data_IF_137311729481
#
_entry.id   IF_137311729481
#
_cell.length_a   1.000
_cell.length_b   1.000
_cell.length_c   1.000
_cell.angle_alpha   90.00
_cell.angle_beta   90.00
_cell.angle_gamma   90.00
#
_symmetry.space_group_name_H-M   'P 1'
#
loop_
_entity.id
_entity.type
_entity.pdbx_description
1 polymer ?
#
# COMPACT_ATOMS: atom_id res chain seq x y z
N UNK A 1 -35.10 6.43 -65.03
CA UNK A 1 -34.69 7.10 -63.88
C UNK A 1 -33.96 5.96 -62.83
N UNK A 2 -33.25 5.71 -62.02
CA UNK A 2 -32.67 4.61 -61.20
C UNK A 2 -31.59 5.23 -60.34
N UNK A 3 -31.86 5.81 -59.06
CA UNK A 3 -30.80 6.70 -58.03
C UNK A 3 -30.48 6.11 -57.67
N UNK A 4 -28.96 6.52 -57.94
CA UNK A 4 -27.79 6.48 -56.87
C UNK A 4 -28.38 6.94 -55.65
N UNK A 5 -28.11 6.04 -54.68
CA UNK A 5 -27.85 6.92 -52.87
C UNK A 5 -26.92 5.72 -52.36
N UNK A 6 -25.97 6.08 -51.88
CA UNK A 6 -25.18 5.70 -50.97
C UNK A 6 -23.85 5.91 -50.59
N UNK A 7 -23.44 7.43 -50.54
CA UNK A 7 -22.67 8.11 -49.92
C UNK A 7 -22.55 9.50 -49.90
N UNK A 8 -22.05 10.08 -48.79
CA UNK A 8 -22.33 10.95 -48.74
C UNK A 8 -22.06 12.38 -50.41
N UNK A 9 -22.52 13.38 -50.29
CA UNK A 9 -22.42 14.23 -51.48
C UNK A 9 -21.54 14.09 -52.12
N UNK A 10 -20.20 14.14 -51.58
CA UNK A 10 -18.97 14.62 -51.03
C UNK A 10 -17.79 13.83 -50.92
N UNK A 11 -18.27 12.47 -50.99
CA UNK A 11 -17.31 11.55 -50.76
C UNK A 11 -16.50 11.70 -52.63
N UNK A 12 -15.15 11.01 -52.01
CA UNK A 12 -14.65 10.76 -53.49
C UNK A 12 -13.76 9.43 -53.45
N UNK A 13 -14.12 8.77 -54.40
CA UNK A 13 -13.66 7.20 -54.48
C UNK A 13 -13.01 7.00 -55.74
N UNK A 14 -11.68 7.02 -55.96
CA UNK A 14 -10.82 6.52 -56.89
C UNK A 14 -10.45 5.12 -56.91
N UNK A 15 -10.98 4.11 -57.98
CA UNK A 15 -10.18 2.64 -57.31
C UNK A 15 -11.44 2.02 -58.38
N UNK A 16 -11.39 0.59 -58.21
CA UNK A 16 -12.22 -0.56 -59.24
C UNK A 16 -13.71 -0.48 -58.22
N UNK A 17 -14.99 -0.88 -59.41
CA UNK A 17 -16.01 -0.75 -59.21
C UNK A 17 -16.54 -2.19 -59.85
N UNK A 18 -17.48 -3.05 -59.19
CA UNK A 18 -18.13 -3.33 -59.98
C UNK A 18 -19.91 -3.12 -60.12
N UNK A 19 -20.38 -2.79 -60.72
CA UNK A 19 -22.07 -2.60 -61.25
C UNK A 19 -22.31 -1.89 -59.94
N UNK A 20 -21.17 -0.60 -60.00
CA UNK A 20 -21.12 0.87 -58.99
C UNK A 20 -21.29 0.52 -57.81
N UNK A 21 -20.46 -0.87 -57.52
CA UNK A 21 -20.09 -1.18 -56.11
C UNK A 21 -18.61 -1.11 -56.01
N UNK A 22 -18.07 -0.36 -55.22
CA UNK A 22 -16.97 -0.65 -54.55
C UNK A 22 -15.87 -1.75 -54.14
N UNK A 23 -15.39 -2.63 -55.29
CA UNK A 23 -14.16 -3.86 -54.55
C UNK A 23 -13.18 -3.74 -55.53
N UNK A 24 -12.32 -4.60 -55.11
CA UNK A 24 -11.13 -4.58 -55.46
C UNK A 24 -10.03 -3.42 -54.69
N UNK A 25 -9.38 -2.90 -55.40
CA UNK A 25 -8.52 -1.88 -55.01
C UNK A 25 -9.07 -0.12 -55.29
N UNK A 26 -8.46 0.38 -54.09
CA UNK A 26 -9.09 1.89 -54.35
C UNK A 26 -8.44 2.90 -53.31
N UNK A 27 -8.88 4.13 -53.22
CA UNK A 27 -9.06 5.15 -52.00
C UNK A 27 -10.39 5.69 -52.17
N UNK A 28 -10.66 6.12 -50.94
CA UNK A 28 -11.97 7.01 -50.67
C UNK A 28 -11.71 7.92 -49.92
N UNK A 29 -11.49 9.73 -50.08
CA UNK A 29 -12.02 10.65 -49.17
C UNK A 29 -13.13 10.65 -48.82
N UNK A 30 -13.29 10.64 -47.83
CA UNK A 30 -14.57 10.59 -46.89
C UNK A 30 -14.80 12.13 -47.09
N UNK A 31 -16.15 12.61 -46.61
CA UNK A 31 -16.75 14.15 -46.59
C UNK A 31 -16.46 14.50 -44.44
N UNK A 32 -16.10 13.61 -43.82
CA UNK A 32 -15.49 13.80 -42.80
C UNK A 32 -14.03 14.05 -42.17
N UNK A 33 -12.99 13.79 -43.60
CA UNK A 33 -11.96 14.10 -43.54
C UNK A 33 -10.85 12.59 -43.65
N UNK A 34 -11.79 11.40 -43.42
CA UNK A 34 -11.19 9.95 -42.99
C UNK A 34 -10.42 10.02 -44.65
N UNK A 35 -9.64 9.08 -44.55
CA UNK A 35 -8.87 8.70 -45.90
C UNK A 35 -8.91 6.58 -45.74
N UNK A 36 -9.39 6.10 -46.82
CA UNK A 36 -8.74 5.04 -46.80
C UNK A 36 -8.65 4.52 -48.05
N UNK A 37 -7.22 3.49 -47.66
CA UNK A 37 -6.93 3.02 -49.16
C UNK A 37 -6.45 1.54 -48.91
N UNK A 38 -6.83 0.78 -49.70
CA UNK A 38 -6.47 -0.66 -49.46
C UNK A 38 -7.48 -1.59 -50.49
N UNK A 39 -7.96 -2.35 -50.53
CA UNK A 39 -8.89 -3.53 -50.59
C UNK A 39 -10.49 -3.36 -50.15
N UNK A 40 -11.78 -3.72 -51.59
CA UNK A 40 -12.68 -3.81 -51.11
C UNK A 40 -13.41 -4.81 -51.37
N UNK A 41 -14.84 -5.30 -50.84
CA UNK A 41 -15.71 -6.13 -51.11
C UNK A 41 -16.66 -5.51 -50.39
N UNK A 42 -17.86 -5.57 -51.84
CA UNK A 42 -19.48 -4.96 -51.56
C UNK A 42 -19.20 -3.52 -50.70
N UNK A 43 -18.73 -2.70 -51.17
CA UNK A 43 -18.43 -1.47 -50.23
C UNK A 43 -17.83 -1.07 -49.12
N UNK A 44 -17.57 -2.50 -48.01
CA UNK A 44 -16.67 -2.59 -47.36
C UNK A 44 -15.13 -2.77 -47.37
N UNK A 45 -14.69 -1.91 -46.55
CA UNK A 45 -13.09 -2.33 -46.35
C UNK A 45 -12.53 -3.67 -46.11
N UNK A 46 -11.88 -4.62 -46.65
CA UNK A 46 -11.55 -6.33 -47.19
C UNK A 46 -10.38 -6.07 -47.32
N UNK A 47 -9.67 -7.10 -46.61
CA UNK A 47 -8.19 -7.51 -46.84
C UNK A 47 -7.17 -6.44 -46.17
N UNK A 48 -5.78 -5.91 -47.10
CA UNK A 48 -5.29 -5.34 -46.39
C UNK A 48 -5.42 -3.83 -46.87
N UNK A 49 -5.53 -3.27 -45.68
CA UNK A 49 -5.54 -1.53 -46.47
C UNK A 49 -4.66 -0.64 -44.83
N UNK A 50 -5.12 0.58 -45.42
CA UNK A 50 -4.70 1.93 -44.44
C UNK A 50 -5.87 2.81 -44.72
N UNK A 51 -6.27 2.79 -43.10
CA UNK A 51 -7.11 4.10 -42.88
C UNK A 51 -6.65 4.84 -41.82
N UNK A 52 -6.78 6.42 -42.43
CA UNK A 52 -6.01 7.78 -41.62
C UNK A 52 -7.45 8.36 -41.37
N UNK A 53 -7.59 8.52 -40.26
CA UNK A 53 -8.27 9.50 -39.73
C UNK A 53 -7.89 10.99 -39.87
N UNK A 54 -9.17 11.60 -39.93
CA UNK A 54 -9.08 13.14 -39.92
C UNK A 54 -8.40 13.75 -38.34
N UNK A 55 -8.27 13.37 -37.63
CA UNK A 55 -7.73 13.54 -36.09
C UNK A 55 -5.89 13.05 -35.94
N UNK A 56 -5.57 12.13 -37.28
CA UNK A 56 -4.38 11.87 -37.20
C UNK A 56 -4.17 10.38 -37.28
N UNK A 57 -4.68 9.71 -36.72
CA UNK A 57 -4.66 8.66 -36.09
C UNK A 57 -4.89 7.36 -37.26
N UNK A 58 -4.15 6.45 -36.81
CA UNK A 58 -3.87 5.43 -38.42
C UNK A 58 -3.74 4.19 -38.00
N UNK A 59 -4.60 3.38 -38.67
CA UNK A 59 -4.54 2.22 -38.98
C UNK A 59 -4.14 1.41 -40.17
N UNK A 60 -3.06 0.73 -40.15
CA UNK A 60 -2.55 0.11 -40.96
C UNK A 60 -2.38 -1.38 -40.58
N UNK A 61 -3.65 -1.85 -41.77
CA UNK A 61 -3.62 -4.32 -41.22
C UNK A 61 -4.68 -4.55 -42.46
N UNK A 62 -4.61 -5.61 -41.41
CA UNK A 62 -6.03 -6.47 -42.65
C UNK A 62 -7.58 -6.00 -42.12
N UNK A 63 -8.87 -6.22 -42.58
CA UNK A 63 -9.81 -5.66 -42.66
C UNK A 63 -10.74 -6.50 -43.07
N UNK A 64 -11.84 -7.02 -42.16
CA UNK A 64 -13.20 -7.81 -42.63
C UNK A 64 -13.97 -7.07 -42.63
N UNK A 65 -14.97 -7.37 -43.33
CA UNK A 65 -16.22 -6.48 -43.57
C UNK A 65 -16.50 -5.02 -42.49
N UNK A 66 -15.54 -4.01 -43.19
CA UNK A 66 -15.10 -2.68 -42.93
C UNK A 66 -14.19 -3.06 -41.37
N UNK A 67 -14.04 -4.15 -40.36
CA UNK A 67 -14.04 -3.51 -38.80
C UNK A 67 -12.16 -4.11 -38.87
N UNK A 68 -11.41 -3.75 -38.28
CA UNK A 68 -10.33 -4.55 -38.31
C UNK A 68 -9.76 -5.73 -37.52
N UNK A 69 -8.93 -6.78 -38.38
CA UNK A 69 -8.72 -7.87 -38.25
C UNK A 69 -7.52 -8.33 -38.47
N UNK A 70 -7.19 -9.50 -38.04
CA UNK A 70 -6.01 -10.29 -38.58
C UNK A 70 -4.49 -9.22 -38.14
N UNK A 71 -3.47 -9.45 -38.74
CA UNK A 71 -2.53 -8.63 -38.17
C UNK A 71 -2.83 -7.25 -38.28
N UNK A 72 -2.42 -6.08 -37.75
CA UNK A 72 -2.46 -4.83 -37.89
C UNK A 72 -1.66 -3.82 -36.95
N UNK A 73 -1.53 -2.21 -37.36
CA UNK A 73 -0.79 -1.71 -36.20
C UNK A 73 -1.88 -0.25 -36.56
N UNK A 74 -2.14 0.09 -35.31
CA UNK A 74 -3.14 1.11 -34.71
C UNK A 74 -1.68 2.41 -34.36
N UNK A 75 -1.40 3.78 -34.88
CA UNK A 75 -1.11 4.66 -34.46
C UNK A 75 -2.27 5.70 -33.89
N UNK A 76 -2.42 5.45 -32.02
CA UNK A 76 -3.13 6.72 -31.95
C UNK A 76 -2.31 7.65 -31.89
N UNK A 77 -3.51 8.99 -31.02
CA UNK A 77 -3.13 10.13 -30.60
C UNK A 77 -1.75 9.87 -29.21
N UNK A 78 -1.27 10.95 -29.44
CA UNK A 78 -0.06 10.65 -28.19
C UNK A 78 0.54 10.10 -28.10
N UNK A 79 0.85 9.10 -29.16
CA UNK A 79 2.28 7.94 -29.71
C UNK A 79 1.78 6.88 -28.79
N UNK A 80 0.46 6.71 -28.70
CA UNK A 80 -0.18 5.20 -28.26
C UNK A 80 0.14 4.49 -29.26
N UNK A 81 0.47 3.64 -30.10
CA UNK A 81 0.45 2.56 -30.65
C UNK A 81 0.64 1.19 -30.37
N UNK A 82 -0.12 0.38 -30.65
CA UNK A 82 -0.79 -1.38 -31.02
C UNK A 82 -0.04 -1.79 -32.30
N UNK A 83 0.56 -2.65 -31.90
CA UNK A 83 0.87 -4.08 -33.20
C UNK A 83 0.55 -4.93 -33.14
N UNK A 84 -0.26 -5.40 -33.31
CA UNK A 84 -0.60 -6.73 -32.87
C UNK A 84 -2.01 -7.33 -33.93
N UNK A 85 -2.37 -8.82 -33.13
CA UNK A 85 -3.67 -9.21 -33.87
C UNK A 85 -5.09 -8.56 -33.23
N UNK A 86 -6.19 -8.58 -34.05
CA UNK A 86 -7.29 -7.72 -34.39
C UNK A 86 -8.01 -9.14 -34.84
N UNK A 87 -9.54 -8.48 -33.66
CA UNK A 87 -10.85 -8.97 -34.48
C UNK A 87 -11.62 -8.43 -34.01
N UNK A 88 -12.81 -8.51 -35.00
CA UNK A 88 -13.70 -7.48 -34.98
C UNK A 88 -13.44 -6.09 -34.37
N UNK A 89 -12.80 -5.33 -34.78
CA UNK A 89 -12.14 -3.86 -34.21
C UNK A 89 -11.45 -4.25 -32.41
N UNK A 90 -11.54 -5.48 -32.07
CA UNK A 90 -10.65 -5.35 -30.85
C UNK A 90 -9.36 -6.17 -31.03
N UNK A 91 -8.42 -5.71 -29.97
CA UNK A 91 -7.53 -6.46 -29.18
C UNK A 91 -7.13 -8.01 -29.25
N UNK A 92 -6.68 -8.49 -29.38
CA UNK A 92 -6.86 -10.17 -29.48
C UNK A 92 -5.42 -10.81 -29.99
N UNK A 93 -5.19 -12.19 -29.16
CA UNK A 93 -4.39 -12.89 -29.18
C UNK A 93 -2.49 -12.29 -28.94
N UNK A 94 -1.39 -12.16 -29.59
CA UNK A 94 -0.03 -11.73 -29.53
C UNK A 94 -0.46 -10.56 -30.02
N UNK A 95 -0.16 -9.05 -29.28
CA UNK A 95 0.33 -7.80 -29.44
C UNK A 95 1.00 -7.37 -28.51
N UNK A 96 1.64 -6.19 -29.64
CA UNK A 96 2.51 -5.37 -28.15
C UNK A 96 1.88 -4.00 -28.27
N UNK A 97 1.50 -2.93 -27.16
CA UNK A 97 1.14 -2.11 -26.67
C UNK A 97 1.32 -1.13 -26.27
N UNK A 98 2.45 0.50 -26.84
CA UNK A 98 3.09 1.16 -26.79
C UNK A 98 2.28 2.42 -25.64
N UNK A 99 1.82 2.88 -24.64
CA UNK A 99 1.22 3.34 -24.01
C UNK A 99 1.52 4.70 -24.36
N UNK A 100 0.91 6.51 -23.36
CA UNK A 100 0.56 7.40 -23.72
C UNK A 100 2.24 8.20 -23.36
N UNK A 101 2.08 6.62 -21.40
CA UNK A 101 3.15 7.25 -21.04
C UNK A 101 4.38 6.51 -20.95
N UNK A 102 4.88 5.79 -22.32
CA UNK A 102 5.79 5.47 -22.30
C UNK A 102 6.11 4.11 -21.69
N UNK A 103 5.17 3.43 -21.19
CA UNK A 103 5.37 1.57 -20.95
C UNK A 103 4.45 0.67 -21.50
N UNK A 104 5.38 -0.07 -21.83
CA UNK A 104 5.25 -0.93 -22.86
C UNK A 104 4.58 -2.15 -22.73
N UNK A 105 3.44 -2.95 -22.93
CA UNK A 105 2.39 -4.09 -22.76
C UNK A 105 3.01 -5.23 -23.93
N UNK A 106 3.81 -6.05 -23.87
CA UNK A 106 4.13 -7.06 -25.54
C UNK A 106 3.37 -8.51 -24.62
N UNK A 107 2.47 -9.02 -24.91
CA UNK A 107 1.67 -10.59 -24.53
C UNK A 107 0.24 -10.77 -25.31
N UNK A 108 -0.25 -11.72 -24.93
CA UNK A 108 -2.11 -11.99 -25.04
C UNK A 108 -3.00 -10.99 -24.86
N UNK A 109 -3.81 -10.89 -25.68
CA UNK A 109 -4.82 -10.12 -25.35
C UNK A 109 -6.56 -11.24 -25.97
N UNK A 110 -7.75 -10.87 -24.71
CA UNK A 110 -8.63 -11.82 -25.19
C UNK A 110 -9.73 -10.18 -25.34
N UNK A 111 -10.62 -10.47 -26.49
CA UNK A 111 -11.52 -8.63 -25.96
C UNK A 111 -11.12 -7.62 -25.93
N UNK A 112 -9.84 -7.39 -26.33
CA UNK A 112 -9.43 -5.78 -26.14
C UNK A 112 -8.33 -5.78 -24.64
N UNK A 113 -8.85 -6.90 -23.23
CA UNK A 113 -7.85 -7.03 -21.78
C UNK A 113 -6.31 -7.96 -22.27
N UNK A 114 -5.54 -7.41 -21.52
CA UNK A 114 -4.34 -8.41 -21.46
C UNK A 114 -4.78 -9.63 -20.93
N UNK A 115 -4.65 -10.73 -21.60
CA UNK A 115 -5.13 -12.14 -21.23
C UNK A 115 -3.91 -13.15 -20.75
N UNK A 116 -3.87 -13.83 -20.29
CA UNK A 116 -1.86 -15.22 -19.95
C UNK A 116 -1.32 -14.57 -20.30
N UNK A 117 -0.08 -15.09 -20.44
CA UNK A 117 1.62 -14.15 -20.36
C UNK A 117 1.60 -13.10 -20.69
N UNK A 118 2.03 -12.32 -20.62
CA UNK A 118 2.54 -11.37 -20.90
C UNK A 118 4.03 -10.18 -20.21
N UNK A 119 4.66 -9.22 -20.65
CA UNK A 119 5.66 -8.47 -20.08
C UNK A 119 5.03 -6.73 -20.76
N UNK A 120 5.44 -6.40 -19.16
CA UNK A 120 4.97 -5.10 -18.79
C UNK A 120 6.03 -4.24 -18.53
N UNK A 121 6.98 -4.15 -19.45
CA UNK A 121 8.00 -3.07 -19.41
C UNK A 121 7.42 -1.59 -18.96
N UNK A 122 7.90 -0.76 -17.54
CA UNK A 122 7.60 0.42 -17.69
C UNK A 122 8.61 1.72 -17.92
N UNK A 123 8.23 2.48 -18.05
CA UNK A 123 9.08 3.82 -18.61
C UNK A 123 10.58 4.03 -17.95
N UNK A 124 10.09 4.12 -16.75
CA UNK A 124 11.13 3.78 -15.44
C UNK A 124 11.65 2.93 -15.45
N UNK A 125 12.11 1.36 -15.88
CA UNK A 125 12.78 1.01 -15.83
C UNK A 125 12.44 -0.39 -14.86
N UNK A 126 11.10 -0.33 -13.91
CA UNK A 126 10.23 -1.62 -13.13
C UNK A 126 9.90 -2.30 -14.87
N UNK A 127 9.87 -3.33 -14.59
CA UNK A 127 9.84 -4.56 -15.38
C UNK A 127 8.98 -5.85 -14.90
N UNK A 128 7.64 -6.41 -15.45
CA UNK A 128 6.71 -7.28 -15.22
C UNK A 128 6.68 -8.80 -16.19
N UNK A 129 6.99 -9.99 -15.89
CA UNK A 129 7.01 -10.44 -16.76
C UNK A 129 6.22 -11.65 -15.95
N UNK A 130 4.82 -12.24 -16.34
CA UNK A 130 3.91 -13.08 -15.89
C UNK A 130 2.38 -13.36 -16.57
N UNK A 131 1.42 -14.04 -15.71
CA UNK A 131 0.19 -14.19 -16.19
C UNK A 131 -0.39 -12.54 -15.82
N UNK A 132 -1.57 -12.61 -16.61
CA UNK A 132 -2.70 -11.31 -16.69
C UNK A 132 -4.16 -12.23 -16.49
N UNK A 133 -4.75 -11.59 -15.78
CA UNK A 133 -6.43 -11.78 -16.25
C UNK A 133 -7.46 -10.45 -16.57
N UNK A 134 -8.06 -10.08 -17.01
CA UNK A 134 -8.59 -8.61 -17.36
C UNK A 134 -7.87 -7.90 -16.93
N UNK A 135 -6.75 -7.32 -17.47
CA UNK A 135 -5.58 -6.38 -17.18
C UNK A 135 -4.65 -6.75 -16.22
N UNK A 136 -5.39 -7.70 -14.73
CA UNK A 136 -4.71 -7.33 -13.78
C UNK A 136 -3.66 -8.62 -13.67
N UNK A 137 -2.71 -8.15 -13.15
CA UNK A 137 -1.43 -9.77 -13.08
C UNK A 137 -2.43 -10.59 -11.74
N UNK A 138 -1.98 -11.63 -12.45
CA UNK A 138 -2.45 -13.05 -12.01
C UNK A 138 -1.58 -14.05 -11.96
N UNK A 139 -1.89 -14.81 -10.65
CA UNK A 139 -0.50 -16.06 -10.19
C UNK A 139 0.66 -16.00 -10.51
N UNK A 140 1.47 -16.60 -11.10
CA UNK A 140 2.56 -16.91 -11.12
C UNK A 140 3.52 -15.58 -11.84
N UNK A 141 4.57 -14.85 -11.30
CA UNK A 141 5.05 -13.51 -12.36
C UNK A 141 6.00 -12.93 -11.47
N UNK A 142 7.18 -12.79 -12.12
CA UNK A 142 8.44 -11.97 -11.86
C UNK A 142 8.57 -10.60 -11.66
N UNK A 143 8.68 -9.41 -10.85
CA UNK A 143 8.74 -8.29 -11.31
C UNK A 143 10.40 -8.30 -11.25
N UNK A 144 11.21 -6.98 -11.46
CA UNK A 144 12.19 -6.36 -11.43
C UNK A 144 12.00 -5.45 -11.23
N UNK A 145 12.17 -4.91 -10.23
CA UNK A 145 12.36 -3.52 -10.00
C UNK A 145 13.27 -2.13 -10.24
N UNK A 146 13.16 -1.36 -10.33
CA UNK A 146 14.03 -0.05 -10.88
C UNK A 146 14.89 0.38 -9.68
N UNK A 147 14.68 -0.32 -8.40
CA UNK A 147 15.59 -0.07 -7.12
C UNK A 147 16.49 -1.05 -6.91
N UNK A 148 16.53 -2.00 -8.14
CA UNK A 148 17.04 -3.56 -8.00
C UNK A 148 16.91 -4.45 -6.57
N UNK A 149 15.67 -4.63 -6.59
CA UNK A 149 15.04 -5.33 -5.65
C UNK A 149 14.42 -6.24 -6.76
N UNK A 150 13.79 -8.21 -7.06
CA UNK A 150 13.44 -8.43 -7.71
C UNK A 150 12.48 -9.73 -6.59
N UNK A 151 11.09 -9.50 -7.37
CA UNK A 151 10.18 -10.65 -6.78
C UNK A 151 9.79 -11.53 -7.58
N UNK A 152 9.60 -12.69 -7.33
CA UNK A 152 9.28 -14.06 -7.84
C UNK A 152 7.87 -14.82 -7.24
N UNK A 153 6.87 -14.79 -7.64
CA UNK A 153 5.75 -15.51 -7.03
C UNK A 153 4.31 -15.15 -7.48
N UNK A 154 3.62 -15.60 -6.83
CA UNK A 154 2.00 -15.39 -6.71
C UNK A 154 1.51 -13.89 -6.85
N UNK A 155 0.42 -13.70 -7.85
CA UNK A 155 -0.24 -12.50 -7.53
C UNK A 155 -1.77 -12.95 -7.74
N UNK A 156 -2.60 -12.21 -7.03
CA UNK A 156 -3.86 -12.45 -7.29
C UNK A 156 -4.26 -10.39 -7.36
N UNK A 157 -4.99 -10.14 -8.34
CA UNK A 157 -5.44 -8.73 -8.63
C UNK A 157 -4.65 -7.94 -8.39
N UNK A 158 -2.60 -7.93 -8.95
CA UNK A 158 -1.91 -7.17 -9.36
C UNK A 158 -1.71 -7.24 -7.98
N UNK A 159 -1.89 -8.12 -6.60
CA UNK A 159 -1.23 -7.88 -5.22
C UNK A 159 -0.44 -9.46 -5.43
N UNK A 160 0.78 -9.11 -4.54
CA UNK A 160 1.63 -10.41 -3.98
C UNK A 160 0.56 -11.13 -3.36
N UNK A 161 0.65 -12.33 -3.57
CA UNK A 161 -0.07 -13.21 -2.61
C UNK A 161 0.56 -14.89 -2.93
N UNK A 162 0.13 -15.82 -2.24
CA UNK A 162 0.56 -17.06 -1.91
C UNK A 162 1.95 -17.39 -1.67
N UNK A 163 2.63 -18.02 -2.27
CA UNK A 163 4.29 -18.42 -2.24
C UNK A 163 4.89 -17.38 -3.06
N UNK A 164 5.67 -16.44 -2.44
CA UNK A 164 6.96 -15.54 -3.23
C UNK A 164 8.12 -15.71 -2.90
N UNK A 165 8.97 -15.45 -3.42
CA UNK A 165 10.50 -14.96 -3.36
C UNK A 165 10.65 -13.10 -3.35
N UNK A 166 11.63 -12.75 -2.70
CA UNK A 166 12.36 -11.41 -2.53
C UNK A 166 13.36 -11.52 -2.93
N UNK A 167 14.15 -11.14 -3.89
CA UNK A 167 15.64 -10.44 -3.64
C UNK A 167 15.69 -9.08 -3.33
N UNK A 168 16.11 -8.33 -2.25
CA UNK A 168 16.32 -7.17 -2.05
C UNK A 168 17.43 -6.67 -2.47
N UNK A 169 17.24 -5.33 -2.76
CA UNK A 169 18.79 -4.75 -3.37
C UNK A 169 19.95 -4.59 -2.80
N UNK A 170 20.02 -4.69 -1.26
CA UNK A 170 20.71 -4.69 -0.35
C UNK A 170 20.87 -6.25 -0.42
N UNK A 171 20.47 -7.24 -1.34
CA UNK A 171 20.81 -8.34 -1.09
C UNK A 171 20.15 -9.51 0.30
N UNK A 172 19.21 -8.91 1.08
CA UNK A 172 18.66 -9.42 1.71
C UNK A 172 17.25 -10.54 1.13
N UNK A 173 16.89 -11.56 1.37
CA UNK A 173 16.48 -12.57 0.58
C UNK A 173 15.13 -13.05 1.57
N UNK A 174 13.74 -12.96 1.30
CA UNK A 174 12.98 -13.76 1.75
C UNK A 174 11.90 -14.77 0.94
N UNK A 175 11.82 -16.06 1.17
CA UNK A 175 11.42 -16.35 0.49
C UNK A 175 9.99 -17.31 1.66
N UNK A 176 8.60 -17.26 1.20
CA UNK A 176 7.14 -17.95 2.46
C UNK A 176 6.42 -17.44 1.55
N UNK A 177 4.91 -17.11 2.63
CA UNK A 177 4.11 -17.07 2.26
C UNK A 177 3.55 -15.12 2.14
N UNK A 178 3.06 -14.82 0.95
CA UNK A 178 2.60 -13.55 1.14
C UNK A 178 1.21 -13.24 1.04
N UNK A 179 0.49 -12.59 1.78
CA UNK A 179 -1.05 -11.78 1.91
C UNK A 179 -0.76 -10.53 1.99
N UNK A 180 -1.93 -9.72 0.75
CA UNK A 180 -1.91 -8.20 0.68
C UNK A 180 -0.65 -7.39 0.29
N UNK A 181 0.09 -8.01 -0.32
CA UNK A 181 1.78 -7.40 -0.48
C UNK A 181 2.64 -7.53 0.61
N UNK A 182 1.99 -8.08 1.67
CA UNK A 182 3.30 -8.31 3.04
C UNK A 182 3.68 -9.37 2.99
N UNK A 183 4.53 -9.97 3.64
CA UNK A 183 5.29 -11.34 4.52
C UNK A 183 4.60 -11.22 5.50
N UNK A 184 3.74 -12.98 5.16
CA UNK A 184 2.58 -13.35 6.03
C UNK A 184 2.77 -14.89 6.01
N UNK A 185 2.24 -15.78 7.52
CA UNK A 185 2.47 -16.78 7.22
C UNK A 185 3.86 -17.21 7.34
N UNK A 186 4.26 -18.85 6.80
CA UNK A 186 5.69 -19.14 7.13
C UNK A 186 6.46 -18.82 6.31
N UNK A 187 7.85 -18.02 6.45
CA UNK A 187 8.97 -17.68 5.78
C UNK A 187 10.33 -18.03 6.21
N UNK A 188 11.34 -17.76 5.24
CA UNK A 188 12.66 -17.33 5.82
C UNK A 188 12.92 -16.39 5.55
N UNK A 189 13.89 -15.22 5.79
CA UNK A 189 14.76 -14.29 5.64
C UNK A 189 15.98 -14.50 6.01
N UNK A 190 16.66 -14.38 4.71
CA UNK A 190 18.38 -14.71 4.90
C UNK A 190 18.70 -13.38 4.91
N UNK A 191 19.42 -12.77 5.51
CA UNK A 191 20.14 -11.47 5.60
C UNK A 191 21.70 -11.41 4.60
N UNK A 192 21.78 -10.40 4.11
CA UNK A 192 23.20 -10.11 3.21
C UNK A 192 24.52 -10.76 4.13
N UNK A 193 24.26 -10.65 5.05
CA UNK A 193 25.22 -10.98 6.04
C UNK A 193 25.81 -12.81 6.57
N UNK A 194 24.70 -13.30 5.70
CA UNK A 194 24.23 -14.75 5.52
C UNK A 194 23.51 -15.04 6.45
N UNK A 195 23.10 -14.37 7.99
CA UNK A 195 22.23 -15.07 8.73
C UNK A 195 20.99 -15.34 8.21
N UNK A 196 20.25 -15.92 9.44
CA UNK A 196 19.00 -16.63 9.08
C UNK A 196 17.83 -16.26 9.55
N UNK A 197 16.98 -16.14 9.72
CA UNK A 197 15.66 -16.13 10.30
C UNK A 197 14.59 -17.02 9.69
N UNK A 198 14.44 -18.35 10.23
CA UNK A 198 12.80 -19.18 9.84
C UNK A 198 11.73 -19.10 10.36
N UNK A 199 10.44 -19.00 10.42
CA UNK A 199 9.39 -18.77 11.48
C UNK A 199 8.07 -18.06 10.98
N UNK A 200 7.24 -17.48 11.54
CA UNK A 200 6.17 -17.30 11.54
C UNK A 200 6.30 -15.24 11.01
N UNK A 201 5.16 -15.01 9.76
CA UNK A 201 5.32 -13.66 9.64
C UNK A 201 3.86 -13.14 9.32
N UNK A 202 3.93 -11.99 10.29
CA UNK A 202 2.60 -11.24 9.91
C UNK A 202 2.31 -9.45 9.68
N UNK A 203 1.80 -9.39 8.28
CA UNK A 203 1.83 -7.90 7.61
C UNK A 203 3.85 -7.35 7.72
N UNK A 204 4.65 -8.06 7.11
CA UNK A 204 5.83 -7.97 7.34
C UNK A 204 6.48 -7.93 8.59
N UNK A 205 6.18 -8.47 9.38
CA UNK A 205 6.98 -8.40 10.58
C UNK A 205 7.10 -10.01 10.78
N UNK A 206 8.27 -10.33 11.48
CA UNK A 206 8.64 -11.45 12.63
C UNK A 206 7.54 -11.57 13.76
N UNK A 207 6.87 -12.57 13.60
CA UNK A 207 5.69 -13.13 14.82
C UNK A 207 5.93 -14.26 15.68
N UNK A 208 6.09 -14.46 17.07
CA UNK A 208 6.25 -16.33 17.49
C UNK A 208 7.43 -16.64 17.96
N UNK A 209 7.64 -17.74 17.55
CA UNK A 209 8.89 -18.24 17.55
C UNK A 209 9.34 -18.96 15.81
N UNK A 210 10.76 -18.95 16.24
CA UNK A 210 11.53 -18.94 14.77
C UNK A 210 12.83 -19.85 15.29
N UNK A 211 13.53 -20.00 14.30
CA UNK A 211 14.89 -20.31 14.24
C UNK A 211 16.05 -19.13 13.92
N UNK A 212 16.73 -18.77 14.22
CA UNK A 212 17.60 -18.16 14.09
C UNK A 212 18.99 -18.73 13.52
N UNK A 213 19.85 -18.41 12.62
CA UNK A 213 20.87 -19.50 12.29
C UNK A 213 21.91 -18.04 11.93
N UNK A 214 23.17 -18.27 12.81
CA UNK A 214 24.15 -16.84 12.33
C UNK A 214 25.24 -17.91 11.44
N UNK A 215 25.76 -17.03 11.09
CA UNK A 215 26.97 -17.56 9.77
C UNK A 215 28.31 -18.41 11.01
N UNK A 216 28.26 -17.79 12.05
CA UNK A 216 29.53 -17.95 12.49
C UNK A 216 29.14 -19.61 13.68
N UNK A 217 28.19 -20.11 13.06
CA UNK A 217 28.21 -21.60 13.50
C UNK A 217 27.51 -21.44 15.14
N UNK A 218 26.41 -20.60 15.58
CA UNK A 218 25.78 -20.94 16.81
C UNK A 218 24.22 -21.01 16.11
N UNK A 219 23.59 -22.05 16.31
CA UNK A 219 22.19 -22.18 16.35
C UNK A 219 21.61 -21.85 17.46
N UNK A 220 20.53 -21.21 17.33
CA UNK A 220 19.64 -20.85 18.71
C UNK A 220 17.83 -21.58 18.10
N UNK A 221 17.50 -22.39 18.59
CA UNK A 221 16.54 -22.82 18.09
C UNK A 221 15.73 -22.16 19.56
N UNK A 222 14.28 -21.73 19.09
CA UNK A 222 12.99 -20.70 20.12
C UNK A 222 14.01 -19.67 20.27
N UNK A 223 14.43 -19.25 19.38
CA UNK A 223 14.90 -17.71 19.41
C UNK A 223 13.45 -16.99 19.20
N UNK A 224 12.64 -16.10 20.29
CA UNK A 224 11.40 -15.26 20.14
C UNK A 224 11.95 -13.87 19.51
N UNK A 225 10.98 -13.77 18.07
CA UNK A 225 10.96 -12.48 17.81
C UNK A 225 11.48 -11.10 18.62
N UNK A 226 12.31 -10.57 18.72
CA UNK A 226 12.39 -9.11 19.56
C UNK A 226 11.75 -8.37 19.28
N UNK A 227 10.92 -8.24 18.45
CA UNK A 227 9.51 -7.25 17.98
C UNK A 227 8.48 -7.89 17.77
N UNK A 228 7.37 -7.35 18.27
CA UNK A 228 5.84 -7.44 18.39
C UNK A 228 5.24 -8.15 19.54
N UNK A 229 4.32 -8.87 20.20
CA UNK A 229 3.56 -8.62 21.41
C UNK A 229 4.19 -9.31 21.74
N UNK A 230 4.43 -9.32 23.09
CA UNK A 230 5.02 -10.56 23.99
C UNK A 230 5.48 -9.90 25.44
N UNK A 231 5.55 -10.79 27.01
CA UNK A 231 6.05 -10.66 28.09
C UNK A 231 7.89 -11.32 27.72
N UNK A 232 8.66 -10.48 28.43
CA UNK A 232 9.87 -10.19 28.80
C UNK A 232 10.13 -9.97 29.87
N UNK A 233 10.98 -11.04 30.90
CA UNK A 233 11.45 -10.36 32.21
C UNK A 233 12.99 -9.45 31.62
N UNK A 234 12.43 -8.25 32.34
CA UNK A 234 13.38 -6.97 32.34
C UNK A 234 14.27 -6.17 33.31
N UNK A 235 15.54 -5.78 33.69
CA UNK A 235 15.89 -5.67 34.26
C UNK A 235 15.75 -5.94 35.85
N UNK A 236 16.28 -6.82 36.51
CA UNK A 236 16.41 -7.71 37.43
C UNK A 236 14.70 -8.61 37.69
N UNK A 237 14.12 -8.41 38.03
CA UNK A 237 12.57 -8.95 38.03
C UNK A 237 11.01 -8.36 37.43
N UNK A 238 12.04 -6.77 36.93
CA UNK A 238 10.33 -6.55 36.06
C UNK A 238 10.40 -7.06 34.87
N UNK A 239 8.99 -6.80 34.77
CA UNK A 239 8.00 -7.39 33.44
C UNK A 239 7.77 -6.54 33.01
N UNK A 240 8.10 -6.92 31.72
CA UNK A 240 7.06 -5.99 29.98
C UNK A 240 6.50 -7.29 29.46
N UNK A 241 5.07 -6.85 29.59
CA UNK A 241 4.30 -7.82 28.05
C UNK A 241 3.83 -6.33 27.63
N UNK A 242 4.10 -6.14 25.99
CA UNK A 242 3.06 -5.05 24.76
C UNK A 242 4.39 -5.68 23.96
N UNK A 243 3.99 -4.24 22.65
CA UNK A 243 4.68 -4.33 21.83
C UNK A 243 6.47 -3.90 21.96
N UNK A 244 6.90 -4.84 21.59
CA UNK A 244 8.52 -4.64 21.35
C UNK A 244 8.74 -4.51 19.63
N UNK A 245 10.07 -3.33 19.69
CA UNK A 245 10.65 -2.62 18.20
C UNK A 245 11.98 -2.53 18.87
N UNK A 246 12.76 -3.11 17.77
CA UNK A 246 14.42 -3.31 17.90
C UNK A 246 15.12 -3.04 19.44
N UNK A 247 14.55 -4.27 19.98
CA UNK A 247 14.76 -4.61 21.93
C UNK A 247 14.33 -3.28 22.64
N UNK A 248 13.09 -2.35 22.28
CA UNK A 248 12.77 -1.67 23.03
C UNK A 248 11.49 -1.89 23.14
N UNK A 249 10.71 -1.53 24.20
CA UNK A 249 9.30 -1.23 24.42
C UNK A 249 8.66 -0.39 23.69
N UNK A 250 7.76 -0.61 22.68
CA UNK A 250 7.01 0.51 21.88
C UNK A 250 5.64 0.25 21.75
N UNK A 251 4.87 0.94 21.38
CA UNK A 251 3.22 0.73 21.00
C UNK A 251 2.67 0.38 22.42
N UNK A 252 1.38 0.01 22.63
CA UNK A 252 1.26 -0.18 24.45
C UNK A 252 1.01 -1.51 24.91
N UNK A 253 1.77 -0.95 26.41
CA UNK A 253 1.89 -2.35 27.14
C UNK A 253 2.04 -2.46 28.52
N UNK A 254 2.54 -3.17 29.03
CA UNK A 254 2.16 -3.64 30.56
C UNK A 254 3.30 -3.53 31.08
N UNK A 255 3.71 -2.57 31.96
CA UNK A 255 5.08 -2.66 32.76
C UNK A 255 5.24 -3.22 34.07
N UNK A 256 4.98 -4.09 34.54
CA UNK A 256 5.82 -4.53 36.25
C UNK A 256 7.15 -3.85 36.73
N UNK A 257 6.89 -3.37 37.25
CA UNK A 257 8.19 -2.57 37.92
C UNK A 257 8.89 -3.88 38.95
N UNK A 258 9.70 -3.75 39.47
CA UNK A 258 10.69 -4.55 40.41
C UNK A 258 9.84 -4.22 42.02
N UNK A 259 9.66 -3.68 42.25
CA UNK A 259 8.85 -2.29 43.19
C UNK A 259 7.51 -2.43 43.60
N UNK A 260 7.34 -3.60 42.62
CA UNK A 260 5.53 -3.64 42.81
C UNK A 260 4.85 -2.71 41.94
N UNK A 261 5.40 -1.22 41.22
CA UNK A 261 4.43 -0.63 40.78
C UNK A 261 3.93 -1.21 39.07
N UNK A 262 2.92 -0.56 38.84
CA UNK A 262 2.67 -1.18 37.99
C UNK A 262 2.94 0.11 36.53
N UNK A 263 2.94 0.14 35.09
CA UNK A 263 1.90 1.14 34.35
C UNK A 263 1.93 0.31 32.49
N UNK A 264 0.28 0.86 32.70
CA UNK A 264 -0.59 0.44 31.03
C UNK A 264 -0.90 1.56 30.59
N UNK A 265 0.24 1.56 29.30
CA UNK A 265 0.10 2.77 28.65
C UNK A 265 1.21 2.45 27.76
N UNK A 266 1.45 3.51 26.46
CA UNK A 266 1.89 3.50 25.39
C UNK A 266 3.13 4.17 26.25
N UNK A 267 4.28 3.52 24.74
CA UNK A 267 5.75 3.21 24.98
C UNK A 267 6.09 3.54 23.43
N UNK A 268 7.28 4.90 23.73
CA UNK A 268 8.21 4.73 22.45
C UNK A 268 10.13 4.80 22.84
N UNK A 269 10.51 3.60 22.05
CA UNK A 269 11.98 3.57 22.36
C UNK A 269 11.92 2.90 24.00
N UNK A 270 11.06 2.47 24.89
CA UNK A 270 11.78 2.15 25.89
C UNK A 270 11.17 3.39 26.99
N UNK A 271 10.47 4.69 26.61
CA UNK A 271 10.24 5.54 27.25
C UNK A 271 8.64 5.94 26.82
N UNK A 272 7.99 6.17 28.75
CA UNK A 272 6.33 6.38 28.47
C UNK A 272 6.56 7.42 28.06
N UNK A 273 5.06 7.33 27.07
CA UNK A 273 4.81 8.26 26.15
C UNK A 273 3.56 8.60 26.13
N UNK A 274 2.49 9.46 25.87
CA UNK A 274 1.16 9.94 25.53
C UNK A 274 0.08 9.30 26.81
N UNK A 275 -0.89 9.15 26.45
CA UNK A 275 -1.64 8.75 27.76
C UNK A 275 -1.39 7.22 28.54
N UNK A 276 -1.32 7.31 29.46
CA UNK A 276 -1.03 5.89 30.34
C UNK A 276 -1.40 5.88 32.13
N UNK A 277 -1.65 4.74 32.51
CA UNK A 277 -2.28 4.69 33.82
C UNK A 277 -1.07 4.28 34.53
N UNK A 278 -0.50 4.50 36.31
CA UNK A 278 0.69 4.23 36.43
C UNK A 278 -0.15 3.70 37.97
N UNK A 279 -0.54 2.34 38.29
CA UNK A 279 -0.91 2.16 39.70
C UNK A 279 0.72 1.80 40.96
N UNK A 280 0.87 2.69 41.80
CA UNK A 280 2.00 2.49 42.72
C UNK A 280 1.94 1.43 43.79
N UNK A 281 3.00 0.73 44.06
CA UNK A 281 2.55 -0.34 45.39
C UNK A 281 1.89 0.38 46.08
N UNK A 282 1.98 1.67 46.81
CA UNK A 282 1.26 2.29 47.87
C UNK A 282 -0.44 2.61 47.76
N UNK A 283 -0.29 2.32 46.60
CA UNK A 283 -2.12 2.18 46.58
C UNK A 283 -2.21 3.39 45.76
N UNK A 284 -1.54 4.41 45.26
CA UNK A 284 -1.85 6.00 44.53
C UNK A 284 -1.59 4.87 43.13
N UNK A 285 -2.86 6.29 42.64
CA UNK A 285 -2.87 5.96 41.11
C UNK A 285 -2.83 7.28 40.03
N UNK A 286 -2.13 7.06 38.78
CA UNK A 286 -1.89 7.96 38.23
C UNK A 286 -2.41 7.63 37.19
N UNK A 287 -3.55 8.61 36.09
CA UNK A 287 -3.72 8.09 35.07
C UNK A 287 -3.91 9.44 34.17
N UNK A 288 -3.30 10.22 33.02
CA UNK A 288 -2.98 11.36 32.59
C UNK A 288 -1.47 11.15 31.54
N UNK A 289 -1.36 11.98 30.80
CA UNK A 289 -0.66 12.23 29.70
C UNK A 289 1.07 12.19 30.35
N UNK A 290 1.78 11.23 29.80
CA UNK A 290 3.21 10.90 29.84
C UNK A 290 4.29 12.11 28.60
N UNK A 291 5.46 12.28 28.69
CA UNK A 291 6.30 12.02 27.86
C UNK A 291 8.07 12.52 28.36
N UNK A 292 8.42 11.36 27.60
CA UNK A 292 9.72 10.75 28.13
C UNK A 292 9.80 10.71 29.50
N UNK A 293 9.04 9.47 29.71
CA UNK A 293 8.85 9.26 31.44
C UNK A 293 8.48 9.75 32.34
N UNK A 294 7.89 11.01 32.05
CA UNK A 294 7.95 11.71 32.74
C UNK A 294 6.12 12.40 33.04
N UNK A 295 5.01 12.69 33.73
CA UNK A 295 3.62 13.04 33.65
C UNK A 295 3.82 14.43 33.40
N UNK A 296 3.03 14.68 31.84
CA UNK A 296 3.19 15.87 30.85
C UNK A 296 1.99 16.21 30.41
N UNK A 297 1.20 17.31 30.29
CA UNK A 297 -0.11 17.41 29.91
C UNK A 297 -1.05 17.23 31.30
N UNK A 298 -2.32 16.73 30.44
CA UNK A 298 -3.45 17.11 31.91
C UNK A 298 -3.19 15.46 32.24
N UNK A 299 -3.48 15.40 34.18
CA UNK A 299 -3.86 13.77 34.15
C UNK A 299 -4.34 14.15 35.49
N UNK A 300 -4.71 12.55 36.09
CA UNK A 300 -5.30 12.74 37.34
C UNK A 300 -4.92 11.79 38.20
N UNK A 301 -4.32 12.21 40.00
CA UNK A 301 -3.63 11.49 40.61
C UNK A 301 -4.11 11.25 41.97
N UNK A 302 -5.14 9.82 41.91
CA UNK A 302 -5.75 9.84 43.24
C UNK A 302 -4.53 9.25 44.24
N UNK A 303 -4.54 9.10 45.34
CA UNK A 303 -4.36 9.05 46.48
C UNK A 303 -4.84 8.38 47.46
N UNK A 304 -3.71 7.32 47.62
CA UNK A 304 -4.35 6.06 48.70
C UNK A 304 -5.59 6.63 49.85
N UNK A 305 -4.72 8.05 50.32
CA UNK A 305 -5.40 8.64 51.78
C UNK A 305 -6.95 8.97 50.75
N UNK A 306 -7.54 9.02 49.26
CA UNK A 306 -8.58 9.27 49.19
C UNK A 306 -8.46 10.79 48.85
N UNK A 307 -7.72 11.72 48.70
CA UNK A 307 -7.41 12.80 47.64
C UNK A 307 -7.45 12.40 46.49
N UNK A 308 -7.97 13.68 45.50
CA UNK A 308 -7.70 13.36 44.00
C UNK A 308 -7.37 14.88 43.44
N UNK A 309 -6.39 14.58 42.82
CA UNK A 309 -6.10 16.11 41.80
C UNK A 309 -6.07 15.66 40.23
N UNK A 310 -6.82 16.37 39.62
CA UNK A 310 -7.13 16.33 38.44
C UNK A 310 -6.26 18.03 37.69
N UNK A 311 -5.75 17.81 36.70
CA UNK A 311 -5.25 19.49 36.47
C UNK A 311 -3.70 18.67 35.91
N UNK A 312 -2.94 20.02 35.18
CA UNK A 312 -1.95 20.41 34.28
C UNK A 312 -0.75 19.36 34.94
N UNK A 313 -0.09 18.53 34.20
CA UNK A 313 1.44 18.32 34.79
C UNK A 313 2.12 19.06 33.82
N UNK A 314 3.36 19.43 33.90
CA UNK A 314 4.92 19.55 33.27
C UNK A 314 5.97 18.99 34.24
N UNK A 315 6.78 18.43 33.55
CA UNK A 315 7.84 17.17 33.93
C UNK A 315 8.02 16.54 35.51
N UNK A 316 6.43 16.08 36.01
CA UNK A 316 6.26 14.94 36.25
C UNK A 316 6.09 16.25 38.08
N UNK A 317 5.47 17.61 37.63
CA UNK A 317 5.41 18.40 38.75
C UNK A 317 3.51 18.77 38.60
N UNK A 318 2.88 19.17 39.12
CA UNK A 318 1.46 19.32 38.93
C UNK A 318 1.38 21.26 38.43
N UNK A 319 1.55 21.82 37.44
CA UNK A 319 1.63 23.25 37.05
C UNK A 319 -0.03 23.58 36.24
N UNK A 320 0.25 24.58 36.31
CA UNK A 320 -0.97 25.00 34.89
C UNK A 320 -1.90 25.25 35.84
N UNK A 321 -3.39 24.66 35.17
CA UNK A 321 -4.79 24.55 36.18
C UNK A 321 -5.10 23.08 36.70
N UNK A 322 -5.70 22.73 37.58
CA UNK A 322 -6.00 22.00 38.33
C UNK A 322 -6.66 22.00 39.83
N UNK A 323 -8.07 21.02 39.66
CA UNK A 323 -8.69 21.16 40.52
C UNK A 323 -8.03 20.05 42.18
N UNK A 324 -8.07 20.11 42.95
CA UNK A 324 -7.99 19.23 44.13
C UNK A 324 -8.74 19.25 44.96
N UNK A 325 -9.21 17.76 45.31
CA UNK A 325 -10.25 17.28 45.92
C UNK A 325 -9.83 16.45 47.37
N UNK A 326 -10.06 16.96 48.15
CA UNK A 326 -9.90 16.60 49.39
C UNK A 326 -10.64 15.60 50.17
N UNK A 327 -9.92 14.33 50.93
CA UNK A 327 -10.93 13.02 51.19
C UNK A 327 -11.78 13.45 51.58
N UNK A 328 -11.95 14.55 52.84
CA UNK A 328 -12.85 15.14 53.39
C UNK A 328 -13.99 15.91 52.39
N UNK A 329 -13.92 16.30 51.31
CA UNK A 329 -14.74 16.86 50.44
C UNK A 329 -14.83 18.24 50.06
N UNK A 330 -13.41 18.61 50.61
CA UNK A 330 -13.35 20.21 50.36
C UNK A 330 -12.58 20.60 48.89
N UNK A 331 -12.65 21.57 48.41
CA UNK A 331 -12.20 21.56 46.72
C UNK A 331 -11.10 22.76 47.15
N UNK A 332 -10.17 22.58 45.37
CA UNK A 332 -9.19 23.70 45.57
C UNK A 332 -9.29 23.69 44.07
N UNK A 333 -9.70 24.48 43.40
CA UNK A 333 -9.79 24.88 41.85
C UNK A 333 -8.70 25.97 41.63
N UNK A 334 -7.61 25.93 41.08
CA UNK A 334 -6.90 27.11 40.57
C UNK A 334 -5.60 27.18 40.18
N UNK A 335 -4.91 27.78 39.73
CA UNK A 335 -3.38 27.69 39.29
C UNK A 335 -2.56 26.78 40.15
N UNK A 336 -1.40 26.35 39.48
CA UNK A 336 -0.75 25.83 40.28
C UNK A 336 0.74 25.51 39.47
N UNK A 337 2.11 26.04 40.17
CA UNK A 337 3.33 26.04 39.77
C UNK A 337 4.25 24.78 40.89
N UNK A 338 4.94 24.09 40.09
CA UNK A 338 5.68 23.15 41.11
C UNK A 338 5.53 22.56 42.67
N UNK A 339 4.48 21.76 42.29
CA UNK A 339 3.37 21.10 42.84
C UNK A 339 2.75 22.19 44.02
N UNK A 340 3.09 23.43 43.89
CA UNK A 340 1.99 24.38 44.74
C UNK A 340 0.95 25.16 44.47
N UNK A 341 0.21 25.47 44.81
CA UNK A 341 -1.24 26.28 44.95
C UNK A 341 0.17 28.09 44.55
N UNK A 342 -0.73 28.22 43.24
CA UNK A 342 -0.04 29.47 42.68
C UNK A 342 -1.20 30.09 42.21
N UNK A 343 -0.95 31.38 41.57
CA UNK A 343 -1.79 32.40 41.02
C UNK A 343 -3.50 32.49 41.86
N UNK A 344 -4.26 32.68 41.20
CA UNK A 344 -5.71 32.79 41.23
C UNK A 344 -6.12 31.12 41.49
N UNK A 345 -6.57 31.34 42.38
CA UNK A 345 -7.96 29.70 43.07
C UNK A 345 -8.80 29.82 43.95
N UNK A 346 -9.88 29.18 43.70
CA UNK A 346 -11.14 29.00 44.56
C UNK A 346 -11.39 27.66 45.67
N UNK A 347 -11.16 28.03 46.59
CA UNK A 347 -11.38 26.80 48.11
C UNK A 347 -13.14 27.22 47.94
N UNK A 348 -13.52 25.93 48.20
CA UNK A 348 -15.01 25.58 48.20
C UNK A 348 -14.57 24.83 49.52
N UNK A 349 -15.47 25.13 50.69
CA UNK A 349 -15.40 23.76 51.98
C UNK A 349 -17.06 23.15 51.36
N UNK A 350 -17.11 21.89 51.99
CA UNK A 350 -18.54 21.21 51.90
C UNK A 350 -19.30 21.99 53.18
N UNK A 351 -18.25 22.30 54.39
CA UNK A 351 -19.44 22.91 54.90
C UNK A 351 -19.74 24.49 54.87
N UNK A 352 -20.13 25.06 53.70
CA UNK A 352 -20.44 26.00 53.61
C UNK A 352 -19.56 27.89 54.18
N UNK A 353 -18.48 27.50 54.39
CA UNK A 353 -17.57 29.06 54.95
C UNK A 353 -16.75 29.14 53.21
N UNK A 354 -16.81 30.49 52.57
CA UNK A 354 -16.11 30.60 51.56
C UNK A 354 -15.10 31.43 52.73
N UNK A 355 -14.22 31.62 52.24
CA UNK A 355 -12.71 32.67 52.18
C UNK A 355 -12.18 33.65 50.66
N UNK A 356 -12.23 34.41 50.62
CA UNK A 356 -11.81 35.61 49.77
C UNK A 356 -10.35 35.25 48.87
#
# INVERSE_FOLDING_TARGET
MSTKKSCSIDDVYDGQLIDGIKNGRGKCFYSNGNVYEGNWSNNKYQGYGKLTYNNGEIYTGIFSNGLFHGKGKFEYLHNKVYDGNWVNGKYEGYGKLVYENGDIFDGNWVNGYKQGYGKLCYKYGDLFEGNFNDDNKQGNGKYNYSNGDVYEGEYSNNIRCGKGEIVFANKDLYTGDWLNDKFHGMGKYTYSNGDEFEGYFVNGLREGYGIFRYVNRSSFNNIRSPNGNHEKVVDNKSKYEGEWLEDHFNGYGKYLYDNGNLHEGKYIKGMREGFGIMKYFNGDIYEGNWSNNKRNGKGKYKFVNGDVYDGDYVNGLRHGVGKYIYKNGNIYNGEWSINNYHGKGKFSSINGIQCL
#
